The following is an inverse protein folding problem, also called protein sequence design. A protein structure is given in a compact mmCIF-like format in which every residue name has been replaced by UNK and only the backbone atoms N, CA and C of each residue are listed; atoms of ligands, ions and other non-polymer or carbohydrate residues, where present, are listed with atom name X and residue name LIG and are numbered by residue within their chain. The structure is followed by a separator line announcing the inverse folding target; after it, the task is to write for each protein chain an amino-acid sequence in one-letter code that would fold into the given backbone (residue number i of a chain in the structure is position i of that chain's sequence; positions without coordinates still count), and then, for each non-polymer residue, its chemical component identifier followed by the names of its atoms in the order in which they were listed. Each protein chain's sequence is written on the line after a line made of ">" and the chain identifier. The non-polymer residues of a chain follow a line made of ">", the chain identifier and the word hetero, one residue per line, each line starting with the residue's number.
data_IF_279039681179
#
_entry.id   IF_279039681179
#
_cell.length_a   1.000
_cell.length_b   1.000
_cell.length_c   1.000
_cell.angle_alpha   90.00
_cell.angle_beta   90.00
_cell.angle_gamma   90.00
#
_symmetry.space_group_name_H-M   'P 1'
#
loop_
_entity.id
_entity.type
_entity.pdbx_description
1 polymer ?
#
# COMPACT_ATOMS: atom_id res chain seq x y z
N UNK A 1 -15.19 -14.42 -2.91
CA UNK A 1 -15.25 -13.95 -1.79
C UNK A 1 -16.27 -14.22 -0.39
N UNK A 2 -15.87 -14.31 0.40
CA UNK A 2 -16.92 -14.71 2.40
C UNK A 2 -17.95 -13.71 2.15
N UNK A 3 -18.80 -13.77 1.42
CA UNK A 3 -20.25 -12.88 2.17
C UNK A 3 -20.56 -13.26 3.84
N UNK A 4 -19.77 -12.46 4.60
CA UNK A 4 -20.56 -12.68 6.04
C UNK A 4 -22.11 -12.15 5.80
N UNK A 5 -22.64 -13.65 6.96
CA UNK A 5 -24.48 -13.15 6.94
C UNK A 5 -24.22 -12.64 8.58
N UNK A 6 -25.60 -11.93 8.50
CA UNK A 6 -26.43 -11.27 9.93
C UNK A 6 -26.37 -12.23 11.10
N UNK A 7 -26.40 -12.26 12.07
CA UNK A 7 -26.96 -12.81 13.53
C UNK A 7 -28.39 -12.99 13.08
N UNK A 8 -28.69 -14.12 13.37
CA UNK A 8 -30.29 -14.71 13.17
C UNK A 8 -30.33 -14.50 14.99
N UNK A 9 -31.11 -13.48 15.39
CA UNK A 9 -31.23 -13.09 16.98
C UNK A 9 -32.46 -13.85 17.03
N UNK A 10 -32.92 -14.85 17.95
CA UNK A 10 -34.57 -15.25 18.43
C UNK A 10 -34.55 -14.96 19.85
N UNK A 11 -35.47 -14.74 20.20
CA UNK A 11 -36.03 -14.78 21.73
C UNK A 11 -35.51 -15.68 22.58
N UNK A 12 -35.01 -15.77 23.42
CA UNK A 12 -34.42 -16.63 24.86
C UNK A 12 -33.23 -17.33 24.47
N UNK A 13 -32.17 -16.70 23.32
CA UNK A 13 -30.85 -17.14 22.79
C UNK A 13 -29.78 -17.43 23.74
N UNK A 14 -29.28 -18.03 23.92
CA UNK A 14 -28.06 -17.76 24.76
C UNK A 14 -26.96 -17.07 24.26
N UNK A 15 -26.34 -15.96 24.48
CA UNK A 15 -25.30 -14.90 23.73
C UNK A 15 -24.49 -15.70 24.28
N UNK A 16 -23.25 -15.75 23.54
CA UNK A 16 -21.78 -15.85 23.51
C UNK A 16 -21.10 -15.13 22.50
N UNK A 17 -19.57 -15.02 22.47
CA UNK A 17 -18.56 -14.41 21.67
C UNK A 17 -19.03 -14.09 20.11
N UNK A 18 -19.39 -15.67 19.60
CA UNK A 18 -19.27 -15.76 18.46
C UNK A 18 -20.78 -15.14 17.56
N UNK A 19 -22.02 -14.64 18.84
CA UNK A 19 -22.57 -13.68 18.21
C UNK A 19 -22.05 -12.32 17.84
N UNK A 20 -21.34 -12.03 18.90
CA UNK A 20 -20.67 -10.57 18.64
C UNK A 20 -19.57 -10.32 17.50
N UNK A 21 -18.79 -11.70 17.21
CA UNK A 21 -17.74 -12.09 16.17
C UNK A 21 -18.68 -11.87 15.31
N UNK A 22 -19.45 -12.73 15.02
CA UNK A 22 -20.66 -12.79 13.75
C UNK A 22 -21.12 -11.69 13.34
N UNK A 23 -21.73 -10.50 14.07
CA UNK A 23 -22.08 -9.32 14.17
C UNK A 23 -21.50 -8.52 13.42
N UNK A 24 -19.79 -8.51 14.41
CA UNK A 24 -18.82 -7.66 13.62
C UNK A 24 -18.45 -7.96 12.44
N UNK A 25 -18.21 -9.26 12.03
CA UNK A 25 -17.49 -9.53 10.59
C UNK A 25 -18.81 -9.24 9.57
N UNK A 26 -20.13 -9.31 9.51
CA UNK A 26 -20.96 -9.00 8.63
C UNK A 26 -20.75 -7.23 8.61
N UNK A 27 -20.74 -6.44 9.56
CA UNK A 27 -20.55 -4.77 9.29
C UNK A 27 -19.27 -4.85 8.67
N UNK A 28 -18.65 -5.25 9.53
CA UNK A 28 -17.14 -4.88 8.44
C UNK A 28 -17.05 -5.67 6.86
N UNK A 29 -17.83 -6.62 6.50
CA UNK A 29 -17.64 -7.18 5.18
C UNK A 29 -18.39 -5.62 4.63
N UNK A 30 -19.75 -5.30 5.22
CA UNK A 30 -20.63 -4.19 4.50
C UNK A 30 -19.53 -3.03 4.12
N UNK A 31 -19.03 -2.92 5.30
CA UNK A 31 -17.62 -1.05 5.45
C UNK A 31 -17.36 -1.59 3.34
N UNK A 32 -16.00 -3.09 3.96
CA UNK A 32 -15.68 -3.38 3.00
C UNK A 32 -16.12 -3.24 1.70
N UNK A 33 -17.33 -3.78 1.45
CA UNK A 33 -17.77 -3.72 -0.16
C UNK A 33 -18.58 -2.26 -0.47
N UNK A 34 -18.74 -1.96 0.56
CA UNK A 34 -19.09 0.03 0.77
C UNK A 34 -17.67 0.74 0.23
N UNK A 35 -16.78 0.36 0.81
CA UNK A 35 -15.18 0.93 -0.38
C UNK A 35 -14.97 0.63 -1.07
N UNK A 36 -14.95 -0.79 -1.48
CA UNK A 36 -14.64 -1.73 -2.95
C UNK A 36 -15.47 -0.42 -3.86
N UNK A 37 -16.77 -0.45 -3.63
CA UNK A 37 -17.93 0.21 -4.69
C UNK A 37 -17.74 1.91 -4.68
N UNK A 38 -17.77 2.80 -3.75
CA UNK A 38 -16.75 4.06 -3.52
C UNK A 38 -15.07 4.40 -4.44
N UNK A 39 -14.25 3.34 -3.58
CA UNK A 39 -13.13 3.18 -4.82
C UNK A 39 -13.08 2.39 -6.09
N UNK A 40 -14.44 2.20 -6.76
CA UNK A 40 -14.60 2.06 -8.31
C UNK A 40 -13.47 0.37 -8.81
N UNK A 41 -13.23 -0.08 -7.37
CA UNK A 41 -12.14 -1.54 -7.94
C UNK A 41 -10.65 -1.16 -7.16
N UNK A 42 -10.67 0.14 -7.74
CA UNK A 42 -9.06 0.70 -7.01
C UNK A 42 -8.63 0.31 -5.58
N UNK A 43 -7.53 0.10 -6.12
CA UNK A 43 -7.03 -0.37 -4.59
C UNK A 43 -4.91 0.07 -4.75
N UNK A 44 -4.54 0.43 -3.36
CA UNK A 44 -2.79 0.46 -2.89
C UNK A 44 -2.73 1.34 -2.03
N UNK A 45 -1.90 2.04 -2.21
CA UNK A 45 -1.36 3.20 -1.05
C UNK A 45 -2.03 4.23 -1.04
N UNK A 46 -2.59 5.24 -0.29
CA UNK A 46 -3.41 5.96 -0.21
C UNK A 46 -2.75 7.03 0.26
N UNK A 47 -1.44 7.52 1.11
CA UNK A 47 -0.70 8.49 2.17
C UNK A 47 -0.12 8.26 3.25
N UNK A 48 0.43 8.99 3.82
CA UNK A 48 0.39 9.35 5.48
C UNK A 48 -0.47 9.40 6.27
N UNK A 49 -0.64 8.85 7.23
CA UNK A 49 -1.78 9.68 8.56
C UNK A 49 -1.46 11.26 8.88
N UNK A 50 -0.11 11.55 8.90
CA UNK A 50 0.49 12.49 9.46
C UNK A 50 0.87 13.86 9.31
N UNK A 51 0.77 13.90 7.27
CA UNK A 51 1.39 15.08 6.97
C UNK A 51 1.18 14.73 5.01
N UNK A 52 0.44 15.26 4.47
CA UNK A 52 0.66 14.87 2.95
C UNK A 52 1.66 15.50 2.22
N UNK A 53 2.89 16.37 2.79
CA UNK A 53 4.03 16.91 2.68
C UNK A 53 5.14 16.50 3.08
N UNK A 54 5.10 15.35 3.26
CA UNK A 54 6.84 14.71 4.42
C UNK A 54 6.97 14.09 2.77
N UNK A 55 8.43 14.60 2.90
CA UNK A 55 9.55 13.71 1.70
C UNK A 55 9.69 13.03 1.99
N UNK A 56 9.35 12.04 3.31
CA UNK A 56 9.74 10.85 3.83
C UNK A 56 9.12 9.80 2.89
N UNK A 57 10.01 8.69 2.94
CA UNK A 57 9.66 7.70 1.92
C UNK A 57 8.26 6.79 2.80
N UNK A 58 7.86 6.58 2.23
CA UNK A 58 6.53 6.21 3.16
C UNK A 58 6.83 4.15 3.62
N UNK A 59 7.23 4.11 2.20
CA UNK A 59 8.17 2.61 2.61
C UNK A 59 9.77 2.75 2.33
N UNK A 60 10.55 2.21 3.10
CA UNK A 60 12.04 2.03 2.84
C UNK A 60 12.65 0.72 3.24
N UNK A 61 13.10 0.25 2.07
CA UNK A 61 13.45 -0.89 2.40
C UNK A 61 15.15 -1.02 2.12
N UNK A 62 15.84 -1.64 2.84
CA UNK A 62 17.56 -2.34 2.67
C UNK A 62 17.52 -3.95 2.70
N UNK A 63 18.91 -4.35 1.72
CA UNK A 63 19.00 -5.32 1.98
C UNK A 63 19.92 -6.09 2.46
N UNK A 64 20.33 -6.83 2.74
CA UNK A 64 21.41 -7.63 3.62
C UNK A 64 21.94 -8.86 2.88
N UNK A 65 22.97 -8.44 2.15
CA UNK A 65 23.18 -10.22 1.09
C UNK A 65 24.93 -10.42 1.61
N UNK A 66 24.70 -10.43 2.65
CA UNK A 66 25.92 -10.91 3.45
C UNK A 66 25.99 -12.67 3.48
N UNK A 67 24.51 -13.30 3.60
CA UNK A 67 24.64 -14.62 2.99
C UNK A 67 24.36 -14.33 1.29
N UNK A 68 25.05 -15.34 0.73
CA UNK A 68 24.85 -15.70 -0.32
C UNK A 68 23.75 -16.31 -1.01
N UNK A 69 23.16 -17.15 -0.11
CA UNK A 69 22.20 -18.42 -0.40
C UNK A 69 20.29 -17.33 0.16
N UNK A 70 20.98 -17.00 1.52
CA UNK A 70 19.67 -16.76 2.29
C UNK A 70 20.07 -15.42 2.88
N UNK A 71 19.46 -14.32 1.28
CA UNK A 71 19.52 -13.08 1.36
C UNK A 71 18.37 -12.10 2.50
N UNK A 72 18.40 -11.01 2.65
CA UNK A 72 17.31 -10.40 3.72
C UNK A 72 16.93 -9.32 3.80
N UNK A 73 15.71 -8.92 3.34
CA UNK A 73 15.27 -7.44 2.86
C UNK A 73 14.97 -7.25 4.36
N UNK A 74 15.10 -6.05 4.61
CA UNK A 74 14.81 -5.34 6.24
C UNK A 74 14.16 -4.03 5.91
N UNK A 75 12.84 -4.49 6.62
CA UNK A 75 12.20 -2.99 6.31
C UNK A 75 12.61 -2.23 6.78
N UNK A 76 13.22 -0.87 7.18
CA UNK A 76 13.34 0.09 7.69
C UNK A 76 12.12 1.07 8.22
N UNK A 77 11.39 0.98 6.93
CA UNK A 77 10.24 2.19 7.28
C UNK A 77 8.93 2.01 6.90
N UNK A 78 7.78 1.39 7.30
CA UNK A 78 6.60 1.40 6.46
C UNK A 78 5.36 1.87 7.38
N UNK A 79 5.12 3.34 6.97
CA UNK A 79 4.18 3.88 7.12
C UNK A 79 3.01 4.76 6.45
N UNK A 80 1.86 3.69 6.05
CA UNK A 80 0.85 4.63 4.98
C UNK A 80 -0.26 4.19 5.26
N UNK A 81 -1.37 5.06 4.84
CA UNK A 81 -2.73 4.18 4.48
C UNK A 81 -2.74 3.13 3.53
N UNK A 82 -3.80 2.56 3.37
CA UNK A 82 -3.87 2.02 2.17
C UNK A 82 -5.29 0.93 2.16
N UNK A 83 -5.82 0.68 1.05
CA UNK A 83 -7.07 -0.04 0.87
C UNK A 83 -6.30 -1.20 -0.23
N UNK A 84 -7.22 -1.85 -0.06
CA UNK A 84 -6.57 -3.55 -0.84
C UNK A 84 -7.63 -3.90 -1.47
N UNK A 85 -7.52 -4.42 -2.39
CA UNK A 85 -8.55 -5.29 -3.71
C UNK A 85 -9.78 -5.60 -2.94
N UNK A 86 -9.91 -5.84 -1.92
CA UNK A 86 -11.57 -6.64 -1.06
C UNK A 86 -11.97 -4.93 -0.15
N UNK A 87 -11.28 -4.31 -0.30
CA UNK A 87 -11.91 -2.78 -0.24
C UNK A 87 -11.51 -2.56 1.71
N UNK A 88 -10.82 -3.79 2.25
CA UNK A 88 -10.39 -2.91 3.74
C UNK A 88 -9.27 -2.22 3.61
N UNK A 89 -9.39 -1.27 4.52
CA UNK A 89 -8.67 -0.16 4.87
C UNK A 89 -7.85 -0.55 5.85
N UNK A 90 -6.19 -0.46 5.66
CA UNK A 90 -5.62 -0.46 6.65
C UNK A 90 -4.60 0.81 6.94
N UNK A 91 -4.32 0.32 7.88
CA UNK A 91 -3.38 1.13 8.71
C UNK A 91 -1.99 0.60 9.14
N UNK A 92 -1.45 0.72 8.22
CA UNK A 92 0.16 0.28 8.06
C UNK A 92 1.04 1.52 9.08
N UNK A 93 1.63 1.10 10.07
CA UNK A 93 2.87 1.74 10.74
C UNK A 93 3.78 0.52 11.41
N UNK A 94 5.08 0.90 11.88
CA UNK A 94 6.05 0.25 12.22
C UNK A 94 5.69 -0.30 13.57
N UNK A 95 4.75 0.47 14.42
CA UNK A 95 4.50 0.04 15.68
C UNK A 95 3.40 -1.37 15.56
N UNK A 96 2.36 -1.04 14.41
CA UNK A 96 1.09 -1.94 14.60
C UNK A 96 1.43 -3.01 13.45
N UNK A 97 2.74 -3.30 12.58
CA UNK A 97 2.87 -3.95 12.18
C UNK A 97 4.09 -5.11 12.38
N UNK A 98 4.68 -4.95 14.00
CA UNK A 98 6.13 -5.64 14.16
C UNK A 98 5.88 -6.05 15.16
N UNK A 99 4.74 -5.45 16.00
CA UNK A 99 4.12 -6.17 17.31
C UNK A 99 3.70 -7.59 17.08
N UNK A 100 3.58 -8.06 16.16
CA UNK A 100 3.33 -9.37 15.92
C UNK A 100 4.17 -10.71 15.92
N UNK A 101 5.29 -10.04 16.63
CA UNK A 101 6.11 -11.50 16.43
C UNK A 101 6.94 -11.73 17.76
N UNK A 102 6.22 -10.90 18.77
CA UNK A 102 6.98 -11.22 20.53
C UNK A 102 8.25 -10.66 19.96
N UNK A 103 8.65 -9.68 19.14
CA UNK A 103 9.84 -9.21 18.68
C UNK A 103 10.19 -8.17 19.96
N UNK A 104 11.74 -8.39 20.59
CA UNK A 104 12.58 -6.82 21.42
C UNK A 104 12.19 -5.83 20.75
N UNK A 105 11.86 -4.95 21.34
CA UNK A 105 11.24 -3.28 20.59
C UNK A 105 12.73 -2.61 19.62
N UNK A 106 13.90 -3.28 20.00
CA UNK A 106 14.82 -2.93 18.84
C UNK A 106 15.12 -3.53 17.34
N UNK A 107 14.84 -4.53 16.99
CA UNK A 107 15.26 -5.39 15.98
C UNK A 107 14.49 -4.66 15.02
N UNK A 108 14.73 -4.19 13.94
CA UNK A 108 14.10 -4.39 12.51
C UNK A 108 13.40 -5.41 11.69
N UNK A 109 12.45 -5.62 11.15
CA UNK A 109 11.41 -6.23 10.50
C UNK A 109 12.38 -6.92 9.29
N UNK A 110 12.34 -8.29 9.15
CA UNK A 110 13.27 -8.98 8.18
C UNK A 110 12.05 -9.97 7.83
N UNK A 111 12.44 -10.04 6.07
CA UNK A 111 12.13 -11.28 5.29
C UNK A 111 12.89 -11.86 4.88
N UNK A 112 13.00 -13.03 4.99
CA UNK A 112 14.26 -14.21 4.32
C UNK A 112 13.86 -14.14 3.46
N UNK A 113 14.63 -14.26 2.09
CA UNK A 113 14.32 -15.19 0.58
C UNK A 113 16.09 -15.98 0.65
N UNK A 114 15.48 -17.12 0.22
CA UNK A 114 16.51 -18.30 -0.53
C UNK A 114 16.50 -18.27 -1.92
N UNK A 115 17.60 -17.35 -1.87
CA UNK A 115 18.43 -17.23 -3.80
C UNK A 115 18.07 -18.49 -4.50
N UNK A 116 18.58 -19.55 -3.62
CA UNK A 116 18.89 -20.82 -4.23
C UNK A 116 17.33 -21.72 -4.70
N UNK A 117 16.50 -21.60 -3.41
CA UNK A 117 15.10 -22.20 -3.40
C UNK A 117 14.27 -21.78 -4.49
N UNK A 118 14.40 -20.17 -5.14
CA UNK A 118 13.89 -19.12 -5.80
C UNK A 118 14.10 -20.33 -7.15
N UNK A 119 14.91 -20.60 -7.64
CA UNK A 119 15.03 -20.79 -9.09
C UNK A 119 14.32 -20.06 -10.58
N UNK A 120 14.74 -19.14 -9.79
CA UNK A 120 13.15 -18.36 -10.50
C UNK A 120 13.65 -18.56 -12.18
N UNK A 121 13.00 -18.87 -12.78
CA UNK A 121 13.15 -18.60 -14.32
C UNK A 121 14.33 -18.02 -14.34
N UNK A 122 15.51 -18.10 -15.05
CA UNK A 122 16.26 -17.05 -14.70
C UNK A 122 15.83 -15.80 -15.54
N UNK A 123 15.55 -14.76 -14.80
CA UNK A 123 15.51 -12.88 -14.38
C UNK A 123 14.32 -12.64 -13.92
N UNK A 124 13.00 -13.62 -13.69
CA UNK A 124 11.74 -12.88 -13.09
C UNK A 124 11.97 -12.01 -12.40
N UNK A 125 11.31 -11.17 -11.88
CA UNK A 125 11.35 -9.83 -10.92
C UNK A 125 10.62 -10.80 -9.91
N UNK A 126 11.10 -10.49 -8.18
CA UNK A 126 10.10 -10.88 -7.17
C UNK A 126 9.30 -9.69 -6.77
N UNK A 127 8.46 -9.77 -6.40
CA UNK A 127 7.41 -8.86 -5.76
C UNK A 127 7.18 -8.86 -4.15
N UNK A 128 7.13 -7.76 -2.93
CA UNK A 128 7.67 -8.13 -1.87
C UNK A 128 5.93 -7.64 -1.71
N UNK A 129 5.02 -8.55 -1.40
CA UNK A 129 3.41 -8.08 -1.18
C UNK A 129 2.86 -8.28 0.30
N UNK A 130 2.08 -7.17 0.80
CA UNK A 130 1.38 -7.06 1.36
C UNK A 130 0.35 -8.30 1.50
N UNK A 131 -0.24 -9.10 2.58
CA UNK A 131 -1.10 -9.78 3.01
C UNK A 131 -1.89 -9.25 4.17
N UNK A 132 -3.29 -9.36 4.05
CA UNK A 132 -4.28 -9.19 5.06
C UNK A 132 -5.02 -10.23 5.18
N UNK A 133 -5.69 -10.34 6.69
CA UNK A 133 -6.58 -11.09 7.19
C UNK A 133 -7.81 -9.95 7.53
N UNK A 134 -8.79 -9.51 6.85
CA UNK A 134 -9.95 -8.66 7.10
C UNK A 134 -10.54 -8.90 8.58
N UNK A 135 -10.73 -10.30 8.83
CA UNK A 135 -11.49 -10.82 9.72
C UNK A 135 -11.04 -11.82 10.46
N UNK A 136 -9.35 -11.42 10.87
CA UNK A 136 -8.94 -12.11 11.86
C UNK A 136 -8.03 -10.64 12.50
N UNK A 137 -7.97 -10.65 13.53
CA UNK A 137 -7.32 -9.89 14.29
C UNK A 137 -6.12 -9.77 15.52
N UNK A 138 -5.41 -8.98 15.49
CA UNK A 138 -4.38 -9.21 16.82
C UNK A 138 -4.95 -7.74 17.49
N UNK A 139 -4.23 -7.96 19.00
CA UNK A 139 -4.37 -7.07 20.27
C UNK A 139 -2.64 -6.22 19.23
N UNK A 140 -3.53 -4.74 19.66
CA UNK A 140 -2.35 -3.45 19.32
C UNK A 140 -2.42 -2.63 20.43
N UNK A 141 -1.70 -1.58 20.74
CA UNK A 141 -1.72 -0.27 21.95
C UNK A 141 -0.62 -1.47 23.01
N UNK A 142 -0.11 -0.29 24.02
CA UNK A 142 0.40 -0.62 24.84
C UNK A 142 -0.73 -1.35 25.97
N UNK A 143 -0.10 -2.73 26.77
CA UNK A 143 -0.86 -3.29 27.52
C UNK A 143 -1.06 -2.52 28.52
N UNK A 144 -2.21 -2.30 29.56
CA UNK A 144 -1.94 -1.46 30.91
C UNK A 144 -1.82 -2.31 31.94
N UNK A 145 -0.18 -2.30 32.61
CA UNK A 145 -0.33 -3.14 33.59
C UNK A 145 -0.95 -3.17 34.94
N UNK A 146 -1.89 -2.05 35.07
CA UNK A 146 -2.90 -2.14 35.90
C UNK A 146 -4.08 -3.02 35.86
N UNK A 147 -4.20 -3.62 34.41
CA UNK A 147 -5.45 -4.99 34.03
C UNK A 147 -5.82 -5.70 34.45
N UNK A 148 -6.22 -6.44 35.04
CA UNK A 148 -6.35 -7.99 35.01
C UNK A 148 -7.46 -8.77 34.55
N UNK A 149 -7.44 -9.36 33.39
CA UNK A 149 -6.18 -10.14 32.84
C UNK A 149 -5.46 -9.19 32.04
N UNK A 150 -4.13 -9.03 32.06
CA UNK A 150 -3.16 -7.99 31.63
C UNK A 150 -3.55 -8.44 29.64
N UNK A 151 -4.01 -7.48 28.99
CA UNK A 151 -4.67 -7.46 27.83
C UNK A 151 -4.03 -6.35 26.71
N UNK A 152 -4.10 -6.39 25.46
CA UNK A 152 -4.03 -5.36 24.40
C UNK A 152 -5.48 -4.63 24.80
N UNK A 153 -5.69 -3.46 24.38
CA UNK A 153 -6.62 -2.47 24.49
C UNK A 153 -7.40 -2.31 23.00
N UNK A 154 -6.35 -2.78 22.45
CA UNK A 154 -7.35 -2.08 20.76
C UNK A 154 -6.74 -3.96 19.88
N UNK A 155 -7.28 -3.74 18.82
CA UNK A 155 -7.08 -5.15 17.96
C UNK A 155 -6.83 -4.38 16.24
N UNK A 156 -6.46 -4.88 15.69
CA UNK A 156 -6.07 -4.53 14.29
C UNK A 156 -6.01 -5.96 13.38
N UNK A 157 -6.59 -5.63 11.83
CA UNK A 157 -6.44 -6.92 11.25
C UNK A 157 -5.03 -7.50 11.24
N UNK A 158 -4.66 -9.08 11.11
CA UNK A 158 -3.38 -9.40 10.88
C UNK A 158 -2.98 -9.03 9.46
N UNK A 159 -1.54 -8.56 9.72
CA UNK A 159 -1.24 -8.02 7.80
C UNK A 159 0.67 -8.77 7.96
N UNK A 160 0.83 -9.22 6.93
CA UNK A 160 2.37 -9.87 6.79
C UNK A 160 2.76 -9.54 5.14
N UNK A 161 4.09 -9.62 5.98
CA UNK A 161 4.79 -9.03 4.09
C UNK A 161 5.33 -10.68 3.39
N UNK A 162 5.32 -10.94 2.10
CA UNK A 162 5.81 -12.10 1.98
C UNK A 162 6.87 -11.74 0.56
N UNK A 163 7.89 -12.53 0.30
CA UNK A 163 8.69 -12.09 -1.28
C UNK A 163 7.62 -13.13 -2.24
N UNK A 164 7.40 -13.05 -3.28
CA UNK A 164 6.34 -13.90 -4.10
C UNK A 164 7.43 -13.61 -5.55
N UNK A 165 7.60 -14.42 -6.54
CA UNK A 165 8.28 -14.62 -7.12
C UNK A 165 6.90 -14.59 -8.43
N UNK A 166 7.38 -13.39 -9.81
CA UNK A 166 6.21 -13.86 -10.74
C UNK A 166 6.01 -14.88 -11.55
N UNK A 167 7.31 -15.90 -11.40
CA UNK A 167 6.94 -16.99 -12.10
C UNK A 167 6.10 -18.08 -11.29
N UNK A 168 5.96 -17.63 -10.22
CA UNK A 168 5.09 -18.74 -9.36
C UNK A 168 3.63 -18.46 -8.57
N UNK A 169 2.95 -18.01 -9.95
CA UNK A 169 1.41 -17.49 -9.73
C UNK A 169 1.10 -15.80 -9.49
N UNK A 170 0.84 -15.46 -10.87
CA UNK A 170 0.06 -13.82 -10.07
C UNK A 170 -1.14 -13.43 -9.13
N UNK A 171 -1.38 -14.53 -8.83
CA UNK A 171 -2.60 -15.00 -7.53
C UNK A 171 -2.08 -14.55 -6.28
N UNK A 172 -0.39 -14.74 -6.34
CA UNK A 172 0.25 -14.39 -5.22
C UNK A 172 0.76 -13.51 -5.03
N UNK A 173 0.70 -12.55 -6.00
CA UNK A 173 1.15 -11.02 -6.05
C UNK A 173 -0.27 -10.16 -5.84
N UNK A 174 -1.41 -10.34 -6.47
CA UNK A 174 -2.88 -9.90 -6.62
C UNK A 174 -3.64 -10.74 -6.00
N UNK A 175 -4.10 -10.19 -5.33
CA UNK A 175 -5.44 -10.97 -5.15
C UNK A 175 -6.46 -9.82 -3.99
N UNK A 176 -7.84 -10.83 -3.47
CA UNK A 176 -8.90 -9.66 -2.68
C UNK A 176 -7.91 -9.12 -1.81
N UNK A 177 -7.12 -9.90 -0.89
CA UNK A 177 -6.67 -9.20 0.37
C UNK A 177 -5.24 -8.96 0.22
N UNK A 178 -4.52 -9.03 -0.50
CA UNK A 178 -2.63 -8.55 -0.77
C UNK A 178 -2.26 -7.92 -2.59
N UNK A 179 -1.65 -6.76 -2.01
CA UNK A 179 -0.90 -6.22 -3.53
C UNK A 179 0.78 -5.67 -3.31
N UNK A 180 1.20 -6.09 -4.19
CA UNK A 180 2.99 -5.82 -4.28
C UNK A 180 2.75 -4.29 -3.58
N UNK A 181 3.84 -4.41 -2.93
CA UNK A 181 4.58 -2.94 -2.26
C UNK A 181 5.56 -2.54 -2.54
N UNK A 182 6.65 -3.36 -3.39
CA UNK A 182 8.18 -3.55 -3.93
C UNK A 182 8.34 -4.50 -4.63
N UNK A 183 9.32 -4.43 -6.08
CA UNK A 183 9.75 -5.09 -6.73
C UNK A 183 11.19 -5.25 -6.18
N UNK A 184 11.45 -6.25 -6.24
CA UNK A 184 12.94 -6.53 -6.04
C UNK A 184 13.58 -7.55 -7.86
N UNK A 185 14.85 -7.24 -8.08
CA UNK A 185 15.64 -7.59 -8.94
C UNK A 185 16.82 -8.47 -8.45
N UNK A 186 16.38 -9.53 -9.26
CA UNK A 186 17.88 -10.40 -8.73
C UNK A 186 18.91 -10.31 -9.77
N UNK A 187 20.04 -9.44 -9.24
CA UNK A 187 21.31 -9.43 -10.30
C UNK A 187 22.70 -9.82 -9.64
N UNK A 188 23.10 -10.38 -10.40
CA UNK A 188 24.45 -11.70 -10.22
C UNK A 188 24.18 -11.96 -8.77
N UNK A 189 22.74 -13.03 -8.90
CA UNK A 189 22.58 -13.59 -7.53
C UNK A 189 22.34 -12.79 -6.57
N UNK A 190 22.45 -11.72 -6.56
CA UNK A 190 21.93 -10.47 -5.09
C UNK A 190 20.34 -9.95 -5.29
N UNK A 191 19.83 -9.98 -4.47
CA UNK A 191 18.26 -8.95 -4.22
C UNK A 191 18.84 -7.39 -4.21
N UNK A 192 18.29 -6.76 -5.44
CA UNK A 192 18.08 -5.50 -5.29
C UNK A 192 16.83 -4.56 -5.69
N UNK A 193 16.70 -3.93 -4.49
CA UNK A 193 15.57 -3.11 -4.59
C UNK A 193 14.97 -2.20 -5.88
N UNK A 194 13.96 -2.71 -6.45
CA UNK A 194 13.95 -1.82 -8.31
C UNK A 194 13.14 -0.40 -7.13
N UNK A 195 14.35 0.34 -7.23
CA UNK A 195 13.60 2.52 -6.66
C UNK A 195 12.46 3.14 -7.90
N UNK A 196 12.84 1.97 -8.70
CA UNK A 196 11.92 2.89 -10.46
C UNK A 196 10.50 2.30 -10.32
N UNK A 197 10.28 1.17 -9.59
CA UNK A 197 9.17 0.62 -9.28
C UNK A 197 8.22 1.40 -8.16
N UNK A 198 6.85 1.55 -9.03
CA UNK A 198 5.60 2.22 -8.67
C UNK A 198 4.63 1.00 -8.11
N UNK A 199 4.42 0.89 -6.50
CA UNK A 199 3.35 0.29 -5.98
C UNK A 199 1.97 0.75 -6.54
N UNK A 200 0.76 -0.46 -6.21
CA UNK A 200 -0.32 0.15 -6.71
C UNK A 200 -0.54 1.56 -5.47
N UNK A 201 -0.90 2.52 -5.92
CA UNK A 201 -1.40 4.29 -5.54
C UNK A 201 -2.57 4.80 -5.72
N UNK A 202 -3.75 4.78 -4.73
CA UNK A 202 -5.14 5.37 -4.82
C UNK A 202 -5.20 6.57 -5.51
N UNK A 203 -4.11 7.53 -5.00
CA UNK A 203 -4.05 9.04 -5.49
C UNK A 203 -2.43 8.89 -6.02
N UNK A 204 -2.23 10.44 -6.34
CA UNK A 204 -0.89 10.63 -7.56
C UNK A 204 -0.61 11.18 -6.01
N UNK A 205 -0.48 11.87 -5.15
CA UNK A 205 -0.13 12.22 -4.00
C UNK A 205 0.77 11.37 -3.15
N UNK A 206 0.04 9.52 -3.51
CA UNK A 206 0.11 8.93 -2.37
C UNK A 206 1.76 8.42 -2.64
N UNK A 207 2.45 8.46 -3.84
CA UNK A 207 4.03 8.39 -3.75
C UNK A 207 4.90 9.77 -4.72
N UNK A 208 5.71 10.12 -4.05
CA UNK A 208 7.16 11.18 -4.18
C UNK A 208 7.32 10.84 -6.04
N UNK A 209 7.89 9.95 -6.31
CA UNK A 209 8.14 9.91 -8.00
C UNK A 209 6.73 10.08 -8.36
N UNK A 210 5.43 10.06 -7.91
CA UNK A 210 4.08 10.04 -8.73
C UNK A 210 3.64 11.68 -8.15
N UNK A 211 3.62 11.54 -7.63
CA UNK A 211 3.48 13.77 -7.59
C UNK A 211 4.73 14.37 -8.38
N UNK A 212 6.03 13.84 -8.10
CA UNK A 212 7.22 14.62 -9.30
C UNK A 212 6.76 14.21 -10.78
N UNK A 213 6.27 13.62 -10.96
CA UNK A 213 6.04 13.37 -12.31
C UNK A 213 4.34 13.86 -13.19
N UNK A 214 3.29 14.56 -11.91
CA UNK A 214 2.31 15.31 -12.02
C UNK A 214 2.89 16.83 -11.94
N UNK A 215 3.55 16.79 -11.23
CA UNK A 215 4.29 18.43 -11.02
C UNK A 215 4.85 18.25 -12.95
N UNK A 216 5.60 17.79 -12.96
CA UNK A 216 6.63 17.64 -14.16
C UNK A 216 5.57 18.22 -15.22
N UNK A 217 3.84 17.30 -15.39
CA UNK A 217 2.99 17.55 -16.56
C UNK A 217 2.85 18.85 -16.14
N UNK A 218 2.65 19.17 -14.95
CA UNK A 218 1.69 20.46 -15.41
C UNK A 218 2.54 21.56 -15.50
N UNK A 219 3.97 21.76 -14.89
CA UNK A 219 4.99 22.37 -16.06
C UNK A 219 4.74 22.65 -17.31
N UNK A 220 4.64 21.06 -17.78
CA UNK A 220 4.66 21.12 -19.15
C UNK A 220 3.29 21.77 -19.82
N UNK A 221 2.53 21.60 -19.05
CA UNK A 221 0.51 22.05 -19.62
C UNK A 221 0.74 23.69 -19.65
N UNK A 222 1.55 24.49 -18.37
CA UNK A 222 1.50 25.76 -18.02
C UNK A 222 2.67 26.67 -19.24
N UNK A 223 3.70 25.87 -19.87
CA UNK A 223 4.52 25.88 -20.93
C UNK A 223 3.84 26.16 -22.53
N UNK A 224 2.75 24.68 -22.83
CA UNK A 224 2.00 24.97 -23.58
C UNK A 224 0.76 26.15 -24.08
N UNK A 225 0.59 26.55 -22.60
CA UNK A 225 -0.71 27.22 -22.39
C UNK A 225 0.19 28.47 -22.85
N UNK A 226 1.17 29.01 -22.33
CA UNK A 226 1.99 30.18 -22.78
C UNK A 226 2.29 30.19 -23.45
N UNK A 227 2.62 29.03 -25.01
CA UNK A 227 3.17 29.34 -26.44
C UNK A 227 1.80 29.75 -27.11
N UNK A 228 0.47 29.31 -26.53
CA UNK A 228 -0.76 29.61 -27.32
C UNK A 228 -0.73 30.55 -27.00
N UNK A 229 -0.70 31.32 -25.91
CA UNK A 229 -1.28 33.02 -25.54
C UNK A 229 -0.36 33.71 -26.60
N UNK A 230 1.15 33.51 -26.93
CA UNK A 230 1.96 33.95 -27.40
C UNK A 230 1.79 33.74 -29.06
N UNK A 231 1.02 32.91 -29.64
CA UNK A 231 0.89 32.73 -30.89
C UNK A 231 -0.33 33.70 -30.97
N UNK A 232 -1.52 33.52 -30.13
CA UNK A 232 -2.74 34.23 -30.63
C UNK A 232 -2.27 35.84 -30.29
N UNK A 233 -1.45 36.65 -29.16
CA UNK A 233 -0.98 37.78 -30.04
C UNK A 233 -0.13 38.12 -30.70
N UNK A 234 0.73 37.48 -31.18
CA UNK A 234 1.49 37.21 -32.72
C UNK A 234 0.73 37.59 -33.74
N UNK A 235 -0.57 36.75 -33.64
CA UNK A 235 -1.55 36.89 -34.82
C UNK A 235 -1.99 38.13 -34.57
N UNK A 236 -2.62 38.78 -33.11
CA UNK A 236 -3.54 39.89 -33.34
C UNK A 236 -2.81 41.09 -33.48
N UNK A 237 -1.76 40.85 -33.49
CA UNK A 237 -0.71 42.32 -33.62
C UNK A 237 -0.73 42.19 -35.38
N UNK A 238 -0.71 41.03 -35.89
CA UNK A 238 -0.30 41.24 -37.29
C UNK A 238 -1.34 41.61 -37.89
N UNK A 239 -2.71 40.86 -37.75
CA UNK A 239 -4.33 41.29 -38.36
C UNK A 239 -4.43 43.08 -37.84
N UNK A 240 -3.84 43.96 -36.55
CA UNK A 240 -4.13 44.71 -36.67
C UNK A 240 -3.14 46.00 -37.23
N UNK A 241 -2.08 45.63 -37.52
CA UNK A 241 -1.26 46.25 -38.20
C UNK A 241 -1.55 46.50 -39.81
N UNK A 242 -1.97 44.93 -40.26
CA UNK A 242 -2.76 45.17 -41.61
C UNK A 242 -4.01 45.98 -42.23
N UNK A 243 -5.05 46.16 -40.54
CA UNK A 243 -5.86 47.19 -40.96
C UNK A 243 -5.94 48.63 -40.87
N UNK A 244 -4.15 49.24 -39.81
CA UNK A 244 -3.80 49.89 -40.21
C UNK A 244 -3.17 50.44 -41.03
N UNK A 245 -2.87 50.00 -42.33
CA UNK A 245 -2.61 50.01 -43.84
C UNK A 245 -3.50 49.98 -44.79
N UNK A 246 -4.43 50.02 -44.23
CA UNK A 246 -5.48 50.16 -44.95
C UNK A 246 -6.43 51.31 -45.11
N UNK A 247 -5.95 52.39 -43.68
CA UNK A 247 -6.23 53.46 -43.82
C UNK A 247 -5.53 54.62 -44.53
#
# INVERSE_FOLDING_TARGET
>A
MKTNKRVNWVDGMLINKMHFKGMEDYLLSTIYTTNRLLFSGGYGIIGNKLNHESDYPLIKLSVDSSDSTNQVIIIEQLEFLAVNPSGTLLDISNENFFYQKGAVESSKPRVIVNVEDQKISHGAPLYLVLLTQPYETQGVGQSNDKEEPLRFPFCSPISELKCVSSNSDIENIVGPNHFPIAKIKIINNRLEIDRNYLPPCYTVSSHYQLRNRSLNLMEGLLNITNNIDAFIQNNQDVSDKNTSFLK
#
